data_IF_743767144921
#
_entry.id   IF_743767144921
#
_cell.length_a   1.000
_cell.length_b   1.000
_cell.length_c   1.000
_cell.angle_alpha   90.00
_cell.angle_beta   90.00
_cell.angle_gamma   90.00
#
_symmetry.space_group_name_H-M   'P 1'
#
loop_
_entity.id
_entity.type
_entity.pdbx_description
1 polymer ?
#
# COMPACT_ATOMS: atom_id res chain seq x y z
N UNK A 1 -19.64 6.06 -22.29
CA UNK A 1 -20.43 5.03 -21.61
C UNK A 1 -20.30 5.26 -20.43
N UNK A 2 -19.19 5.46 -19.83
CA UNK A 2 -19.26 5.97 -17.84
C UNK A 2 -20.70 7.09 -17.73
N UNK A 3 -20.93 7.84 -19.02
CA UNK A 3 -22.04 8.94 -18.69
C UNK A 3 -23.36 8.44 -18.83
N UNK A 4 -23.25 7.05 -19.79
CA UNK A 4 -24.23 6.12 -19.89
C UNK A 4 -24.96 5.59 -18.63
N UNK A 5 -23.94 5.22 -18.01
CA UNK A 5 -23.66 3.74 -16.74
C UNK A 5 -25.11 4.98 -15.84
N UNK A 6 -24.47 5.55 -15.54
CA UNK A 6 -24.25 6.91 -14.88
C UNK A 6 -26.15 7.26 -14.91
N UNK A 7 -26.73 7.80 -16.03
CA UNK A 7 -28.23 7.85 -16.60
C UNK A 7 -28.87 7.10 -16.20
N UNK A 8 -28.12 5.28 -16.14
CA UNK A 8 -29.11 4.42 -16.69
C UNK A 8 -29.58 3.67 -15.26
N UNK A 9 -28.42 3.99 -13.96
CA UNK A 9 -28.40 3.61 -13.21
C UNK A 9 -29.05 4.59 -11.71
N UNK A 10 -29.03 5.79 -12.21
CA UNK A 10 -29.35 6.68 -11.36
C UNK A 10 -28.53 7.37 -10.30
N UNK A 11 -26.88 7.45 -10.50
CA UNK A 11 -26.04 7.23 -9.91
C UNK A 11 -25.65 9.18 -10.15
N UNK A 12 -26.10 9.82 -8.69
CA UNK A 12 -25.94 11.05 -8.74
C UNK A 12 -25.08 11.49 -8.25
N UNK A 13 -24.19 10.75 -7.51
CA UNK A 13 -22.17 10.81 -6.94
C UNK A 13 -21.74 9.91 -7.03
N UNK A 14 -20.50 10.34 -7.72
CA UNK A 14 -19.33 9.10 -7.69
C UNK A 14 -18.36 8.88 -6.65
N UNK A 15 -18.32 8.47 -5.73
CA UNK A 15 -17.22 8.40 -4.43
C UNK A 15 -15.84 7.62 -5.09
N UNK A 16 -15.23 8.02 -6.28
CA UNK A 16 -14.12 7.44 -6.40
C UNK A 16 -13.02 7.94 -6.09
N UNK A 17 -12.69 8.98 -4.71
CA UNK A 17 -12.10 9.08 -4.23
C UNK A 17 -11.42 9.16 -3.16
N UNK A 18 -12.46 8.17 -2.98
CA UNK A 18 -12.57 7.79 -0.98
C UNK A 18 -11.43 5.97 -1.27
N UNK A 19 -11.21 5.59 0.18
CA UNK A 19 -10.54 4.62 -0.10
C UNK A 19 -11.78 3.37 0.85
N UNK A 20 -12.17 2.60 -0.26
CA UNK A 20 -12.37 1.28 0.32
C UNK A 20 -12.02 0.08 1.18
N UNK A 21 -11.89 -0.57 2.48
CA UNK A 21 -10.89 -1.19 3.07
C UNK A 21 -9.32 -1.00 2.90
N UNK A 22 -9.05 0.40 2.88
CA UNK A 22 -7.94 0.92 3.15
C UNK A 22 -7.09 0.98 1.25
N UNK A 23 -7.94 0.44 0.67
CA UNK A 23 -7.58 0.54 -1.27
C UNK A 23 -8.41 1.24 -1.86
N UNK A 24 -7.76 2.18 -2.67
CA UNK A 24 -8.38 3.28 -3.68
C UNK A 24 -9.90 2.44 -4.32
N UNK A 25 -10.54 3.19 -4.35
CA UNK A 25 -11.97 2.61 -4.98
C UNK A 25 -11.58 2.68 -6.53
N UNK A 26 -11.17 3.83 -6.90
CA UNK A 26 -10.51 3.85 -8.20
C UNK A 26 -8.95 4.20 -8.91
N UNK A 27 -8.38 3.71 -9.06
CA UNK A 27 -7.28 3.70 -9.66
C UNK A 27 -7.34 4.35 -10.88
N UNK A 28 -6.52 5.67 -10.98
CA UNK A 28 -5.97 6.40 -12.27
C UNK A 28 -4.72 5.63 -12.61
N UNK A 29 -4.35 5.92 -13.91
CA UNK A 29 -2.74 5.77 -14.83
C UNK A 29 -2.17 5.88 -13.72
N UNK A 30 -1.21 4.76 -13.27
CA UNK A 30 0.12 4.19 -12.73
C UNK A 30 1.17 5.33 -12.04
N UNK A 31 1.21 6.72 -11.59
CA UNK A 31 1.98 7.49 -11.36
C UNK A 31 1.40 8.35 -10.12
N UNK A 32 0.27 8.05 -9.87
CA UNK A 32 -0.24 9.21 -8.64
C UNK A 32 -0.33 9.02 -7.05
N UNK A 33 0.81 8.33 -7.00
CA UNK A 33 1.18 8.15 -5.63
C UNK A 33 0.41 7.21 -4.47
N UNK A 34 -0.50 6.52 -5.57
CA UNK A 34 -2.05 6.12 -4.55
C UNK A 34 -1.41 5.08 -3.73
N UNK A 35 -0.62 4.31 -4.14
CA UNK A 35 0.33 2.90 -3.09
C UNK A 35 0.76 3.29 -2.07
N UNK A 36 1.85 4.93 -2.29
CA UNK A 36 3.24 5.21 -1.44
C UNK A 36 2.65 4.66 0.02
N UNK A 37 1.44 5.05 -0.11
CA UNK A 37 1.11 4.86 1.74
C UNK A 37 1.54 3.22 2.14
N UNK A 38 1.68 2.43 1.31
CA UNK A 38 1.91 1.41 1.74
C UNK A 38 3.66 0.98 2.27
N UNK A 39 4.29 1.67 1.45
CA UNK A 39 5.53 2.18 1.42
C UNK A 39 5.86 2.87 3.14
N UNK A 40 5.08 3.81 3.23
CA UNK A 40 5.71 4.86 3.93
C UNK A 40 5.00 3.93 5.62
N UNK A 41 3.92 3.05 5.08
CA UNK A 41 3.36 2.55 6.77
C UNK A 41 4.36 1.08 6.51
N UNK A 42 5.42 0.66 5.90
CA UNK A 42 6.69 0.10 6.42
C UNK A 42 7.62 1.00 7.14
N UNK A 43 8.01 1.97 6.37
CA UNK A 43 9.23 3.00 6.74
C UNK A 43 8.75 3.38 8.39
N UNK A 44 7.75 3.26 8.70
CA UNK A 44 7.11 3.78 10.03
C UNK A 44 7.39 2.10 11.14
N UNK A 45 7.43 0.98 10.48
CA UNK A 45 7.43 0.12 11.57
C UNK A 45 9.50 0.14 11.53
N UNK A 46 10.21 -0.43 10.46
CA UNK A 46 11.56 -0.06 10.86
C UNK A 46 11.76 0.61 11.27
N UNK A 47 11.68 2.06 11.47
CA UNK A 47 11.80 3.46 11.97
C UNK A 47 11.40 3.12 13.40
N UNK A 48 10.49 3.05 13.79
CA UNK A 48 10.17 2.63 15.33
C UNK A 48 10.46 1.36 15.85
N UNK A 49 11.12 0.22 15.06
CA UNK A 49 12.12 -1.02 15.22
C UNK A 49 13.45 -0.37 15.48
N UNK A 50 13.82 -0.04 14.85
CA UNK A 50 15.51 0.87 15.05
C UNK A 50 15.75 1.96 15.98
N UNK A 51 15.26 2.01 16.81
CA UNK A 51 15.66 2.02 18.38
C UNK A 51 15.66 1.14 19.53
N UNK A 52 15.76 0.00 19.11
CA UNK A 52 15.67 -1.23 19.72
C UNK A 52 16.64 -2.12 19.13
N UNK A 53 17.73 -2.45 20.42
CA UNK A 53 19.04 -2.88 19.92
C UNK A 53 18.52 -4.76 19.82
N UNK A 54 18.13 -5.09 18.56
CA UNK A 54 17.29 -6.25 18.21
C UNK A 54 18.16 -7.36 17.23
N UNK A 55 18.33 -8.47 18.09
CA UNK A 55 18.42 -9.57 17.32
C UNK A 55 18.81 -9.94 16.20
N UNK A 56 19.76 -10.21 15.17
CA UNK A 56 19.28 -10.57 13.89
C UNK A 56 18.24 -11.86 13.77
N UNK A 57 17.33 -12.97 14.52
CA UNK A 57 16.51 -13.53 14.23
C UNK A 57 15.31 -12.53 14.32
N UNK A 58 15.45 -12.27 15.86
CA UNK A 58 14.45 -10.84 16.43
C UNK A 58 13.90 -10.39 14.70
N UNK A 59 14.85 -9.38 14.58
CA UNK A 59 14.92 -8.63 13.10
C UNK A 59 13.60 -8.80 11.99
N UNK A 60 14.34 -10.43 11.36
CA UNK A 60 13.62 -11.39 10.19
C UNK A 60 12.30 -11.52 10.93
N UNK A 61 12.00 -12.14 12.16
CA UNK A 61 10.78 -12.12 12.68
C UNK A 61 9.37 -10.96 12.79
N UNK A 62 10.25 -9.55 12.93
CA UNK A 62 9.59 -8.87 12.88
C UNK A 62 9.18 -8.41 11.81
N UNK A 63 10.05 -8.12 10.24
CA UNK A 63 9.84 -8.12 8.46
C UNK A 63 8.73 -8.92 7.98
N UNK A 64 8.97 -10.02 8.74
CA UNK A 64 8.52 -10.67 8.41
C UNK A 64 6.66 -10.63 8.49
N UNK A 65 6.89 -11.18 10.14
CA UNK A 65 5.15 -10.87 10.94
C UNK A 65 4.66 -9.40 10.31
N UNK A 66 5.05 -8.45 10.30
CA UNK A 66 4.45 -7.14 9.94
C UNK A 66 4.80 -6.63 8.45
N UNK A 67 6.03 -6.44 8.20
CA UNK A 67 6.34 -5.49 7.39
C UNK A 67 6.14 -6.29 6.06
N UNK A 68 6.26 -7.71 5.56
CA UNK A 68 6.11 -8.54 4.53
C UNK A 68 4.39 -8.41 4.74
N UNK A 69 3.62 -8.43 5.52
CA UNK A 69 2.27 -8.80 5.71
C UNK A 69 1.31 -7.55 5.19
N UNK A 70 1.80 -6.09 5.50
CA UNK A 70 1.43 -4.81 5.07
C UNK A 70 0.81 -4.92 3.60
N UNK A 71 1.67 -5.53 2.71
CA UNK A 71 1.44 -5.21 1.38
C UNK A 71 0.58 -6.83 1.09
N UNK A 72 0.44 -7.48 1.73
CA UNK A 72 -0.41 -8.59 0.78
C UNK A 72 -2.09 -8.70 0.40
N UNK A 73 -2.42 -7.79 1.11
CA UNK A 73 -4.14 -7.71 0.96
C UNK A 73 -4.21 -7.18 -0.58
N UNK A 74 -3.54 -5.83 -0.71
CA UNK A 74 -3.42 -4.75 -1.86
C UNK A 74 -2.55 -5.25 -3.01
N UNK A 75 -1.63 -6.69 -2.87
CA UNK A 75 -1.04 -7.21 -3.96
C UNK A 75 -2.11 -8.33 -4.43
N UNK A 76 -3.01 -8.27 -4.02
CA UNK A 76 -4.18 -9.59 -4.25
C UNK A 76 -5.20 -9.07 -4.86
N UNK A 77 -5.22 -7.41 -4.70
CA UNK A 77 -6.54 -7.02 -5.38
C UNK A 77 -5.66 -6.21 -6.47
N UNK A 78 -4.60 -5.73 -6.62
CA UNK A 78 -3.72 -4.85 -7.53
C UNK A 78 -2.45 -5.16 -7.83
N UNK A 79 -2.10 -5.12 -8.90
CA UNK A 79 -0.55 -4.73 -9.51
C UNK A 79 0.24 -3.27 -8.76
N UNK A 80 0.92 -3.49 -8.05
CA UNK A 80 2.08 -2.38 -7.63
C UNK A 80 2.80 -1.68 -8.32
N UNK A 81 2.54 -0.92 -8.46
CA UNK A 81 4.00 0.05 -9.60
C UNK A 81 5.44 -0.33 -8.91
N UNK A 82 6.48 -0.56 -10.03
CA UNK A 82 7.88 -0.85 -9.38
C UNK A 82 8.13 -0.22 -8.58
N UNK A 83 8.09 1.06 -8.65
CA UNK A 83 8.64 2.65 -8.19
C UNK A 83 8.42 2.27 -6.68
N UNK A 84 7.08 1.34 -6.25
CA UNK A 84 6.50 1.41 -4.75
C UNK A 84 7.16 0.31 -4.29
N UNK A 85 7.28 -0.60 -4.90
CA UNK A 85 8.23 -2.17 -4.27
C UNK A 85 9.57 -1.54 -4.45
N UNK A 86 9.93 -1.30 -5.59
CA UNK A 86 11.83 -0.41 -4.82
C UNK A 86 11.66 0.45 -3.59
N UNK A 87 10.93 0.97 -3.19
CA UNK A 87 10.77 1.68 -1.96
C UNK A 87 10.67 0.83 -0.48
N UNK A 88 9.65 0.22 -0.61
CA UNK A 88 9.58 -1.16 0.44
C UNK A 88 10.80 -1.95 0.18
N UNK A 89 11.66 -2.22 -0.32
CA UNK A 89 12.55 -2.92 -0.64
C UNK A 89 13.54 -2.36 0.41
N UNK A 90 14.04 -0.85 -0.20
CA UNK A 90 14.82 0.38 0.65
C UNK A 90 14.74 -0.07 2.22
N UNK A 91 13.58 0.08 2.25
CA UNK A 91 13.39 0.09 3.60
C UNK A 91 13.70 -1.10 4.43
N UNK A 92 13.21 -1.99 3.87
CA UNK A 92 13.22 -3.20 4.10
C UNK A 92 14.29 -3.81 4.76
N UNK A 93 15.35 -3.37 3.21
CA UNK A 93 17.31 -3.40 3.82
C UNK A 93 17.91 -2.50 4.62
N UNK A 94 17.40 -1.58 4.61
CA UNK A 94 18.26 -0.37 5.76
C UNK A 94 17.53 -1.20 7.32
N UNK A 95 17.09 -1.77 7.73
CA UNK A 95 16.94 -2.42 8.98
C UNK A 95 17.77 -3.48 9.80
#
# INVERSE_FOLDING_TARGET
>A
MRAIVHEALQIDTEALGEKYLGLPTATGSEEDGTFDYVADRIRGFVHGWGENTLSCADREVLIKSNAQAVPTYQMSCFKLPSKVCDKMKTFISNF
#
